data_IF_116055854023
#
_entry.id   IF_116055854023
#
_cell.length_a   1.000
_cell.length_b   1.000
_cell.length_c   1.000
_cell.angle_alpha   90.00
_cell.angle_beta   90.00
_cell.angle_gamma   90.00
#
_symmetry.space_group_name_H-M   'P 1'
#
loop_
_entity.id
_entity.type
_entity.pdbx_description
1 polymer ?
#
# COMPACT_ATOMS: atom_id res chain seq x y z
N UNK A 1 1.47 -30.94 -50.96
CA UNK A 1 2.51 -30.80 -51.45
C UNK A 1 3.69 -30.32 -50.78
N UNK A 2 4.20 -31.57 -49.73
CA UNK A 2 5.51 -31.97 -49.11
C UNK A 2 5.76 -30.59 -47.65
N UNK A 3 5.21 -31.18 -46.58
CA UNK A 3 5.77 -32.02 -45.70
C UNK A 3 7.23 -32.16 -45.42
N UNK A 4 6.44 -31.74 -43.55
CA UNK A 4 7.95 -32.48 -43.21
C UNK A 4 7.40 -32.31 -41.62
N UNK A 5 7.73 -33.47 -40.10
CA UNK A 5 7.25 -33.78 -39.20
C UNK A 5 9.04 -33.32 -38.36
N UNK A 6 9.04 -33.15 -37.20
CA UNK A 6 9.86 -33.51 -36.70
C UNK A 6 9.39 -34.03 -34.73
N UNK A 7 9.38 -35.22 -34.68
CA UNK A 7 8.43 -35.35 -32.91
C UNK A 7 9.75 -35.76 -32.42
N UNK A 8 9.83 -35.57 -31.27
CA UNK A 8 10.50 -36.23 -30.58
C UNK A 8 10.26 -36.68 -29.23
N UNK A 9 10.69 -38.08 -28.42
CA UNK A 9 9.98 -38.34 -27.66
C UNK A 9 11.08 -39.18 -26.87
N UNK A 10 11.36 -39.54 -25.79
CA UNK A 10 12.19 -40.45 -25.04
C UNK A 10 11.96 -40.36 -23.47
N UNK A 11 11.47 -41.04 -23.18
CA UNK A 11 11.55 -42.28 -22.31
C UNK A 11 11.58 -41.65 -20.80
N UNK A 12 11.11 -42.24 -19.56
CA UNK A 12 10.71 -43.34 -18.61
C UNK A 12 12.05 -44.03 -18.00
N UNK A 13 12.01 -43.65 -16.77
CA UNK A 13 11.99 -44.55 -15.83
C UNK A 13 11.50 -44.41 -14.36
N UNK A 14 10.78 -45.57 -14.25
CA UNK A 14 10.37 -46.27 -12.77
C UNK A 14 10.58 -47.65 -12.84
N UNK A 15 11.53 -47.63 -11.52
CA UNK A 15 11.28 -49.02 -10.64
C UNK A 15 11.12 -49.14 -9.48
N UNK A 16 10.40 -49.76 -8.85
CA UNK A 16 10.34 -50.23 -7.81
C UNK A 16 11.48 -51.02 -6.92
N UNK A 17 10.69 -51.49 -5.57
CA UNK A 17 10.70 -51.69 -4.30
C UNK A 17 10.13 -52.27 -3.22
N UNK A 18 9.25 -52.41 -3.12
CA UNK A 18 8.63 -52.98 -1.88
C UNK A 18 9.49 -54.30 -1.25
N UNK A 19 9.52 -54.37 0.20
CA UNK A 19 8.76 -54.86 1.19
C UNK A 19 9.20 -55.00 2.45
N UNK A 20 8.53 -54.70 3.73
CA UNK A 20 7.37 -55.07 4.80
C UNK A 20 8.47 -55.92 5.88
N UNK A 21 7.48 -55.63 6.96
CA UNK A 21 7.51 -56.03 8.72
C UNK A 21 8.94 -56.38 9.21
N UNK A 22 8.73 -56.09 10.77
CA UNK A 22 8.04 -56.49 11.98
C UNK A 22 8.22 -55.51 12.92
N UNK A 23 7.47 -54.98 14.19
CA UNK A 23 7.47 -54.25 15.22
C UNK A 23 7.61 -55.86 16.37
N UNK A 24 7.38 -55.34 17.46
CA UNK A 24 7.33 -54.47 18.42
C UNK A 24 7.53 -54.10 19.28
N UNK A 25 7.06 -53.00 20.48
CA UNK A 25 6.58 -53.50 22.09
C UNK A 25 6.42 -52.10 22.16
N UNK A 26 5.07 -51.41 23.04
CA UNK A 26 4.75 -50.41 23.73
C UNK A 26 4.96 -50.88 24.85
N UNK A 27 5.63 -49.80 25.89
CA UNK A 27 4.89 -49.44 27.24
C UNK A 27 4.52 -48.21 27.53
N UNK A 28 3.81 -47.79 28.11
CA UNK A 28 2.80 -46.77 28.43
C UNK A 28 3.25 -46.84 30.10
N UNK A 29 3.28 -45.85 30.38
CA UNK A 29 3.04 -45.66 31.91
C UNK A 29 2.72 -43.37 32.31
N UNK A 30 1.49 -42.98 31.61
CA UNK A 30 1.60 -41.90 32.49
C UNK A 30 1.93 -41.17 33.58
N UNK A 31 2.01 -39.75 33.73
CA UNK A 31 1.66 -38.49 34.63
C UNK A 31 2.02 -38.47 36.31
N UNK A 32 2.83 -37.32 36.11
CA UNK A 32 2.17 -36.71 37.42
C UNK A 32 3.20 -35.48 37.36
N UNK A 33 2.15 -34.27 37.82
CA UNK A 33 2.31 -32.60 37.58
C UNK A 33 2.61 -32.27 38.93
N UNK A 34 3.76 -31.49 39.59
CA UNK A 34 3.44 -30.55 40.62
C UNK A 34 3.90 -29.33 39.95
N UNK A 35 4.21 -28.31 40.51
CA UNK A 35 4.53 -27.30 40.77
C UNK A 35 3.81 -26.78 42.47
N UNK A 36 4.37 -26.05 43.17
CA UNK A 36 5.22 -25.11 43.28
C UNK A 36 6.22 -24.74 44.47
N UNK A 37 7.51 -24.16 44.64
CA UNK A 37 7.52 -23.11 45.81
C UNK A 37 8.53 -22.01 45.21
N UNK A 38 8.56 -20.77 45.91
CA UNK A 38 9.19 -19.62 46.08
C UNK A 38 10.49 -19.82 46.77
N UNK A 39 11.63 -19.05 46.27
CA UNK A 39 12.97 -19.36 46.98
C UNK A 39 13.38 -17.48 46.55
N UNK A 40 13.04 -16.51 47.08
CA UNK A 40 13.91 -15.02 46.93
C UNK A 40 15.70 -15.64 47.11
N UNK A 41 16.66 -15.02 46.69
CA UNK A 41 18.45 -14.84 46.81
C UNK A 41 18.40 -13.95 46.22
N UNK A 42 18.27 -12.37 46.85
CA UNK A 42 18.86 -10.85 46.57
C UNK A 42 20.37 -11.38 46.92
N UNK A 43 20.86 -11.29 45.49
CA UNK A 43 22.43 -10.88 45.55
C UNK A 43 22.67 -9.89 44.73
N UNK A 44 22.98 -8.80 44.75
CA UNK A 44 23.47 -7.30 43.98
C UNK A 44 25.12 -8.44 43.03
N UNK A 45 24.95 -7.73 42.03
CA UNK A 45 26.16 -8.44 40.83
C UNK A 45 26.34 -7.39 40.05
N UNK A 46 26.65 -6.17 39.91
CA UNK A 46 26.79 -5.44 39.01
C UNK A 46 27.63 -5.90 37.54
N UNK A 47 26.82 -6.56 36.76
CA UNK A 47 27.61 -6.23 34.99
C UNK A 47 26.53 -6.16 34.16
N UNK A 48 27.47 -4.42 33.38
CA UNK A 48 27.06 -3.90 32.76
C UNK A 48 26.71 -4.83 31.62
N UNK A 49 25.88 -5.16 31.22
CA UNK A 49 24.94 -5.58 30.09
C UNK A 49 24.47 -4.28 29.81
N UNK A 50 25.58 -4.16 28.08
CA UNK A 50 25.23 -3.00 27.45
C UNK A 50 24.30 -3.69 26.18
N UNK A 51 22.60 -4.18 26.93
CA UNK A 51 21.45 -4.09 26.33
C UNK A 51 21.62 -2.64 25.61
N UNK A 52 22.15 -2.34 24.18
CA UNK A 52 21.09 -1.24 23.83
C UNK A 52 20.21 -1.94 23.53
N UNK A 53 19.01 -1.76 24.77
CA UNK A 53 17.73 -1.33 24.34
C UNK A 53 16.96 -1.02 22.80
N UNK A 54 17.04 -1.59 22.22
CA UNK A 54 16.06 -1.51 20.97
C UNK A 54 14.67 -1.02 21.74
N UNK A 55 14.06 -0.23 22.34
CA UNK A 55 13.06 0.31 22.59
C UNK A 55 11.68 -0.23 21.70
N UNK A 56 11.13 -1.09 22.11
CA UNK A 56 10.27 -1.59 21.12
C UNK A 56 8.84 -0.65 21.35
N UNK A 57 9.15 0.48 21.28
CA UNK A 57 8.12 1.71 20.93
C UNK A 57 6.99 0.76 20.28
N UNK A 58 6.42 0.63 20.94
CA UNK A 58 4.48 -0.10 20.55
C UNK A 58 4.75 -0.48 18.93
N UNK A 59 4.77 -1.47 18.99
CA UNK A 59 4.62 -2.59 17.26
C UNK A 59 4.06 -1.75 16.23
N UNK A 60 4.56 -1.44 15.45
CA UNK A 60 4.69 0.07 14.38
C UNK A 60 3.46 -0.04 13.67
N UNK A 61 2.74 0.95 14.46
CA UNK A 61 0.99 0.67 14.43
C UNK A 61 0.30 0.66 13.00
N UNK A 62 1.41 1.41 11.68
CA UNK A 62 1.04 1.12 10.50
C UNK A 62 1.11 0.34 9.57
N UNK A 63 1.92 -1.33 11.06
CA UNK A 63 1.91 -2.61 10.30
C UNK A 63 0.41 -3.61 10.61
N UNK A 64 0.06 -2.64 11.86
CA UNK A 64 -1.20 -3.67 12.17
C UNK A 64 -2.32 -3.96 10.80
N UNK A 65 -2.94 -5.19 10.50
CA UNK A 65 -3.04 -5.73 9.41
C UNK A 65 -2.81 -5.28 8.54
N UNK A 66 -1.60 -5.34 8.14
CA UNK A 66 -1.07 -4.60 6.68
C UNK A 66 0.17 -6.18 6.53
N UNK A 67 0.06 -5.93 5.17
CA UNK A 67 1.39 -6.92 4.83
C UNK A 67 2.10 -6.23 3.41
N UNK A 68 2.75 -6.36 3.86
CA UNK A 68 3.81 -5.94 2.36
C UNK A 68 4.35 -6.74 1.13
N UNK A 69 4.26 -6.86 -0.10
CA UNK A 69 4.68 -7.74 -0.67
C UNK A 69 6.15 -7.55 -1.19
N UNK A 70 6.89 -8.65 -1.78
CA UNK A 70 8.28 -8.63 -2.46
C UNK A 70 7.40 -9.14 -3.65
N UNK A 71 8.07 -8.58 -5.17
CA UNK A 71 8.42 -8.76 -6.26
C UNK A 71 6.74 -9.06 -6.62
N UNK A 72 5.64 -8.44 -6.09
CA UNK A 72 4.50 -8.38 -6.43
C UNK A 72 3.67 -9.63 -5.81
N UNK A 73 4.58 -10.19 -4.80
CA UNK A 73 3.76 -11.65 -4.13
C UNK A 73 3.98 -11.03 -2.23
N UNK A 74 2.81 -11.65 -2.32
CA UNK A 74 2.40 -11.55 -0.47
C UNK A 74 2.75 -12.76 0.33
N UNK A 75 3.88 -12.74 1.04
CA UNK A 75 4.13 -13.92 1.61
C UNK A 75 3.13 -14.28 2.57
N UNK A 76 2.69 -15.70 3.09
CA UNK A 76 1.95 -16.93 3.89
C UNK A 76 0.50 -15.93 3.22
N UNK A 77 0.11 -16.00 1.58
CA UNK A 77 -1.39 -15.14 1.48
C UNK A 77 -2.51 -16.13 1.91
N UNK A 78 -3.18 -15.80 3.05
CA UNK A 78 -4.10 -16.65 3.86
C UNK A 78 -5.63 -16.56 3.25
N UNK A 79 -5.74 -15.86 2.18
CA UNK A 79 -7.00 -15.15 1.83
C UNK A 79 -7.48 -15.92 0.22
N UNK A 80 -6.79 -16.61 0.27
CA UNK A 80 -7.17 -17.64 -1.33
C UNK A 80 -6.93 -16.61 -2.42
N UNK A 81 -8.37 -16.88 -3.32
CA UNK A 81 -8.19 -16.45 -4.90
C UNK A 81 -9.26 -15.21 -4.30
N UNK A 82 -8.37 -14.31 -4.78
CA UNK A 82 -9.38 -12.67 -4.70
C UNK A 82 -9.33 -11.84 -5.44
N UNK A 83 -10.19 -10.63 -5.78
CA UNK A 83 -10.32 -9.97 -7.23
C UNK A 83 -10.27 -8.54 -6.45
N UNK A 84 -8.97 -7.89 -7.10
CA UNK A 84 -8.50 -6.56 -7.27
C UNK A 84 -9.90 -5.61 -8.08
N UNK A 85 -10.01 -4.57 -7.42
CA UNK A 85 -11.28 -3.79 -8.34
C UNK A 85 -11.30 -2.47 -7.79
N UNK A 86 -11.18 -1.62 -9.06
CA UNK A 86 -11.43 -0.07 -8.51
C UNK A 86 -12.67 0.45 -8.25
N UNK A 87 -13.39 0.78 -7.10
CA UNK A 87 -14.09 1.71 -6.54
C UNK A 87 -15.02 2.57 -7.41
N UNK A 88 -15.75 3.14 -8.11
CA UNK A 88 -16.13 4.49 -8.71
C UNK A 88 -17.71 4.56 -9.12
N UNK A 89 -18.02 5.81 -9.00
CA UNK A 89 -19.21 6.49 -8.86
C UNK A 89 -19.35 7.36 -10.49
N UNK A 90 -19.77 7.39 -11.01
CA UNK A 90 -20.52 8.11 -12.42
C UNK A 90 -21.08 9.58 -12.18
N UNK A 91 -22.13 9.39 -11.40
CA UNK A 91 -22.34 10.78 -10.95
C UNK A 91 -22.39 10.74 -9.15
N UNK A 92 -21.98 11.70 -8.80
CA UNK A 92 -21.87 12.08 -7.30
C UNK A 92 -23.05 11.82 -6.87
N UNK A 93 -23.93 12.46 -6.99
CA UNK A 93 -25.76 11.59 -6.94
C UNK A 93 -26.23 10.09 -6.66
N UNK A 94 -25.37 9.28 -7.32
CA UNK A 94 -25.42 7.70 -7.61
C UNK A 94 -25.32 6.78 -6.17
N UNK A 95 -26.56 6.53 -5.75
CA UNK A 95 -25.87 6.10 -4.30
C UNK A 95 -25.30 4.60 -4.19
N UNK A 96 -25.65 3.85 -5.16
CA UNK A 96 -24.99 2.81 -5.51
C UNK A 96 -23.52 2.67 -6.22
N UNK A 97 -21.93 2.52 -5.83
CA UNK A 97 -20.75 3.20 -6.64
C UNK A 97 -20.61 1.50 -7.08
N UNK A 98 -20.37 1.64 -8.79
CA UNK A 98 -20.15 0.85 -9.79
C UNK A 98 -18.55 0.28 -9.01
N UNK A 99 -18.47 -1.40 -9.82
CA UNK A 99 -17.21 -1.80 -9.12
C UNK A 99 -16.54 -2.32 -10.97
N UNK A 100 -15.07 -2.04 -10.61
CA UNK A 100 -13.85 -2.72 -12.50
C UNK A 100 -12.97 -3.18 -11.61
N UNK A 101 -13.20 -4.38 -12.56
CA UNK A 101 -12.08 -5.25 -11.73
C UNK A 101 -11.11 -5.22 -12.92
N UNK A 102 -10.09 -4.88 -12.01
CA UNK A 102 -8.64 -4.76 -12.33
C UNK A 102 -7.66 -5.70 -12.74
N UNK A 103 -7.81 -6.86 -11.79
CA UNK A 103 -6.99 -7.78 -11.00
C UNK A 103 -7.12 -8.63 -10.21
N UNK A 104 -6.52 -9.39 -9.87
CA UNK A 104 -6.17 -10.72 -8.62
C UNK A 104 -5.12 -10.78 -8.13
N UNK A 105 -5.02 -11.36 -6.66
CA UNK A 105 -4.71 -11.93 -5.97
C UNK A 105 -4.49 -13.97 -6.04
N UNK A 106 -3.24 -14.06 -6.66
CA UNK A 106 -4.06 -15.92 -6.59
C UNK A 106 -3.72 -16.10 -5.37
N UNK A 107 -4.33 -17.78 -5.25
CA UNK A 107 -3.76 -18.64 -3.77
C UNK A 107 -2.45 -18.28 -3.48
N UNK A 108 -1.38 -18.27 -4.08
CA UNK A 108 0.13 -18.46 -3.18
C UNK A 108 -0.03 -16.37 -3.24
N UNK A 109 -0.53 -15.64 -3.66
CA UNK A 109 -0.47 -14.41 -2.46
C UNK A 109 0.00 -13.27 -4.24
N UNK A 110 0.39 -13.77 -5.32
CA UNK A 110 0.89 -13.22 -6.66
C UNK A 110 -0.53 -12.38 -7.04
N UNK A 111 0.07 -11.24 -7.21
CA UNK A 111 -0.78 -9.86 -7.84
C UNK A 111 -0.49 -9.75 -8.96
N UNK A 112 -1.99 -9.57 -10.01
CA UNK A 112 -1.63 -9.37 -11.21
C UNK A 112 -2.94 -8.33 -11.39
N UNK A 113 -2.45 -6.76 -12.02
CA UNK A 113 -3.42 -6.27 -12.62
C UNK A 113 -3.48 -6.11 -14.12
N UNK A 114 -4.46 -6.30 -14.72
CA UNK A 114 -4.94 -5.86 -15.86
C UNK A 114 -5.81 -4.85 -16.06
N UNK A 115 -5.36 -3.84 -16.28
CA UNK A 115 -6.11 -2.59 -16.49
C UNK A 115 -6.90 -2.54 -18.13
N UNK A 116 -8.14 -2.15 -18.24
CA UNK A 116 -9.30 -2.13 -19.18
C UNK A 116 -8.40 -1.10 -20.16
N UNK A 117 -8.49 -1.37 -21.86
CA UNK A 117 -8.17 -0.31 -22.98
C UNK A 117 -8.45 0.79 -22.68
N UNK A 118 -9.84 1.18 -22.28
CA UNK A 118 -10.45 2.27 -22.14
C UNK A 118 -11.23 2.36 -21.22
N UNK A 119 -12.07 3.24 -20.41
CA UNK A 119 -12.67 3.11 -19.54
C UNK A 119 -13.89 4.33 -19.63
N UNK A 120 -15.27 4.31 -19.35
CA UNK A 120 -16.11 5.76 -19.54
C UNK A 120 -15.51 6.72 -18.23
N UNK A 121 -15.31 8.09 -18.41
CA UNK A 121 -14.62 8.76 -17.47
C UNK A 121 -15.86 10.13 -17.40
N UNK A 122 -16.27 10.30 -16.41
CA UNK A 122 -17.93 11.15 -16.73
C UNK A 122 -17.14 12.45 -15.77
N UNK A 123 -15.71 12.44 -14.77
CA UNK A 123 -15.44 13.28 -14.18
C UNK A 123 -14.41 14.20 -15.07
N UNK A 124 -14.22 15.77 -15.31
CA UNK A 124 -13.27 16.28 -16.07
C UNK A 124 -11.96 16.85 -15.76
N UNK A 125 -10.75 16.85 -15.82
CA UNK A 125 -9.72 17.04 -15.32
C UNK A 125 -9.37 18.69 -14.93
N UNK A 126 -10.26 19.40 -15.47
CA UNK A 126 -10.34 20.65 -14.80
C UNK A 126 -11.14 20.82 -13.59
N UNK A 127 -12.06 19.51 -13.17
CA UNK A 127 -12.84 19.45 -12.23
C UNK A 127 -12.72 18.31 -11.49
N UNK A 128 -11.64 18.13 -10.62
CA UNK A 128 -11.29 16.86 -10.02
C UNK A 128 -12.10 17.03 -8.60
N UNK A 129 -12.81 18.01 -8.39
CA UNK A 129 -13.29 17.96 -6.89
C UNK A 129 -12.73 17.24 -5.87
N UNK A 130 -11.67 17.30 -5.13
CA UNK A 130 -11.14 16.78 -4.34
C UNK A 130 -11.21 15.17 -4.25
N UNK A 131 -11.35 14.40 -5.57
CA UNK A 131 -11.77 12.78 -5.37
C UNK A 131 -10.60 12.15 -5.62
N UNK A 132 -9.37 12.58 -5.94
CA UNK A 132 -8.18 11.79 -5.81
C UNK A 132 -7.15 12.50 -5.12
N UNK A 133 -6.57 13.88 -5.19
CA UNK A 133 -5.77 14.63 -4.82
C UNK A 133 -6.46 15.49 -3.39
N UNK A 134 -6.06 14.55 -1.92
CA UNK A 134 -7.21 14.65 -1.31
C UNK A 134 -6.52 16.20 -0.44
N UNK A 135 -5.07 16.84 -1.12
CA UNK A 135 -4.56 17.73 -0.62
C UNK A 135 -4.21 18.67 -2.18
N UNK A 136 -5.15 18.91 -2.74
CA UNK A 136 -5.89 20.35 -3.76
C UNK A 136 -6.88 21.03 -2.79
N UNK A 137 -6.29 22.40 -2.50
CA UNK A 137 -6.81 22.90 -1.32
C UNK A 137 -7.40 24.25 -2.56
N UNK A 138 -6.96 24.52 -3.57
CA UNK A 138 -7.68 25.25 -4.29
C UNK A 138 -7.09 25.59 -6.04
N UNK A 139 -8.01 24.39 -7.01
CA UNK A 139 -8.34 24.12 -8.08
C UNK A 139 -8.23 25.13 -8.86
N UNK A 140 -8.70 26.17 -8.75
CA UNK A 140 -8.28 27.94 -9.39
C UNK A 140 -6.98 28.55 -9.64
N UNK A 141 -5.86 27.58 -9.06
CA UNK A 141 -4.54 28.33 -8.88
C UNK A 141 -3.90 27.51 -10.13
N UNK A 142 -4.42 26.41 -10.70
CA UNK A 142 -3.48 25.01 -11.80
C UNK A 142 -3.83 25.56 -13.02
N UNK A 143 -2.72 25.71 -13.65
CA UNK A 143 -2.77 25.34 -15.23
C UNK A 143 -2.95 24.39 -15.96
N UNK A 144 -4.02 24.11 -16.76
CA UNK A 144 -4.40 23.13 -17.20
C UNK A 144 -4.35 22.93 -18.69
N UNK A 145 -3.73 22.15 -19.47
CA UNK A 145 -3.52 21.84 -21.37
C UNK A 145 -5.02 20.52 -20.82
N UNK A 146 -6.45 21.11 -21.98
CA UNK A 146 -7.35 19.90 -22.69
C UNK A 146 -7.87 19.84 -20.97
N UNK A 147 -8.04 20.60 -20.70
CA UNK A 147 -9.53 21.03 -19.03
C UNK A 147 -10.49 19.44 -19.16
N UNK A 148 -11.12 19.96 -20.19
CA UNK A 148 -12.21 19.38 -21.00
C UNK A 148 -12.20 17.75 -20.81
N UNK A 149 -10.98 17.30 -20.99
CA UNK A 149 -10.55 15.72 -21.10
C UNK A 149 -11.18 15.04 -20.43
N UNK A 150 -11.57 13.80 -20.27
CA UNK A 150 -12.82 12.81 -19.43
C UNK A 150 -10.84 12.07 -18.42
N UNK A 151 -11.26 12.31 -16.93
CA UNK A 151 -10.48 12.00 -15.84
C UNK A 151 -10.86 10.64 -15.30
N UNK A 152 -10.19 9.73 -14.63
CA UNK A 152 -10.95 8.79 -13.78
C UNK A 152 -9.33 8.29 -12.79
N UNK A 153 -9.61 8.35 -11.68
CA UNK A 153 -8.13 8.24 -10.79
C UNK A 153 -8.46 7.31 -9.76
N UNK A 154 -7.47 6.32 -9.12
CA UNK A 154 -7.51 5.88 -8.05
C UNK A 154 -6.12 5.88 -7.10
N UNK A 155 -6.64 6.27 -6.12
CA UNK A 155 -5.25 6.09 -5.11
C UNK A 155 -4.86 4.82 -4.46
N UNK A 156 -6.20 4.36 -3.85
CA UNK A 156 -6.63 2.87 -3.39
C UNK A 156 -7.11 1.74 -4.55
N UNK A 157 -7.06 0.60 -4.37
CA UNK A 157 -7.85 -0.37 -4.52
C UNK A 157 -8.32 -1.22 -3.71
N UNK A 158 -9.85 -1.87 -4.08
CA UNK A 158 -10.26 -2.59 -3.04
C UNK A 158 -9.60 -4.17 -3.34
N UNK A 159 -9.68 -4.82 -2.26
CA UNK A 159 -9.55 -6.68 -2.49
C UNK A 159 -10.73 -7.05 -1.91
N UNK A 160 -11.63 -7.64 -3.09
CA UNK A 160 -12.56 -8.23 -2.66
C UNK A 160 -12.67 -9.90 -2.94
N UNK A 161 -13.29 -10.63 -1.54
CA UNK A 161 -13.61 -12.24 -1.96
C UNK A 161 -15.37 -12.13 -1.84
N UNK A 162 -15.64 -12.94 -2.65
CA UNK A 162 -16.60 -13.42 -2.80
C UNK A 162 -17.82 -11.65 -2.92
N UNK A 163 -17.54 -10.88 -3.45
CA UNK A 163 -18.35 -9.55 -3.22
C UNK A 163 -18.20 -8.92 -2.38
N UNK A 164 -17.53 -9.31 -1.29
CA UNK A 164 -17.37 -8.31 0.23
C UNK A 164 -16.10 -7.78 0.19
N UNK A 165 -15.38 -6.29 0.60
CA UNK A 165 -14.54 -5.47 0.42
C UNK A 165 -13.97 -6.59 1.58
N UNK A 166 -12.93 -6.82 1.63
CA UNK A 166 -12.10 -7.73 2.68
C UNK A 166 -10.91 -7.22 3.13
N UNK A 167 -10.41 -6.06 2.41
CA UNK A 167 -9.22 -4.92 2.82
C UNK A 167 -9.06 -4.08 1.45
N UNK A 168 -7.38 -3.36 1.19
CA UNK A 168 -7.57 -2.28 0.68
C UNK A 168 -6.04 -2.94 -0.13
N UNK A 169 -5.58 -2.40 -0.97
CA UNK A 169 -4.43 -2.54 -2.01
C UNK A 169 -3.75 -0.80 -2.19
N UNK A 170 -2.44 -0.06 -1.87
CA UNK A 170 -1.91 0.61 -2.16
C UNK A 170 -0.49 0.03 -2.98
N UNK A 171 0.05 0.90 -3.58
CA UNK A 171 1.69 0.65 -4.40
C UNK A 171 2.42 2.14 -3.47
N UNK A 172 3.96 1.87 -2.95
CA UNK A 172 4.66 2.64 -2.33
C UNK A 172 5.50 2.23 -2.50
N UNK A 173 6.23 3.03 -1.58
CA UNK A 173 7.64 2.43 -1.07
C UNK A 173 8.00 2.30 0.13
N UNK A 174 6.69 2.57 0.97
CA UNK A 174 6.73 3.15 2.87
C UNK A 174 5.14 2.53 3.23
N UNK A 175 5.34 1.69 4.21
CA UNK A 175 3.84 1.42 4.82
C UNK A 175 3.27 2.54 5.33
N UNK A 176 4.11 3.61 6.20
CA UNK A 176 4.07 4.75 6.84
C UNK A 176 3.47 5.48 5.61
N UNK A 177 3.62 5.79 4.66
CA UNK A 177 3.54 7.13 4.15
C UNK A 177 2.18 6.38 2.93
N UNK A 178 2.46 5.37 2.37
CA UNK A 178 1.20 4.53 1.37
C UNK A 178 -0.03 4.78 2.41
N UNK A 179 -0.28 4.33 4.02
CA UNK A 179 -1.24 4.45 4.96
C UNK A 179 -1.25 6.53 4.68
N UNK A 180 -0.51 7.28 5.13
CA UNK A 180 -0.47 8.68 5.30
C UNK A 180 -1.54 9.47 4.32
N UNK A 181 -1.04 8.96 2.77
CA UNK A 181 -1.73 9.59 1.50
C UNK A 181 -3.00 9.15 1.28
N UNK A 182 -3.25 7.70 2.16
CA UNK A 182 -4.53 7.44 1.91
C UNK A 182 -5.68 7.09 2.94
N UNK A 183 -5.46 8.47 3.62
CA UNK A 183 -6.17 8.65 4.91
C UNK A 183 -6.16 10.10 4.89
N UNK A 184 -7.63 10.79 5.02
CA UNK A 184 -7.73 12.47 5.03
C UNK A 184 -7.00 13.10 6.51
N UNK A 185 -7.08 12.22 7.59
CA UNK A 185 -7.13 12.74 8.63
C UNK A 185 -5.44 12.72 9.14
N UNK A 186 -4.67 12.14 7.81
CA UNK A 186 -2.98 11.91 8.17
C UNK A 186 -2.20 12.29 6.97
N UNK A 187 -2.91 13.08 5.95
CA UNK A 187 -2.31 13.52 4.27
C UNK A 187 -1.00 14.65 5.19
N UNK A 188 -1.48 15.09 6.37
CA UNK A 188 -0.52 16.24 6.59
C UNK A 188 1.43 15.99 7.21
N UNK A 189 0.96 14.64 7.72
CA UNK A 189 1.68 13.60 8.12
C UNK A 189 3.02 13.85 7.21
N UNK A 190 4.30 14.03 7.81
CA UNK A 190 5.49 13.76 6.99
C UNK A 190 6.61 13.00 6.66
N UNK A 191 6.30 11.64 6.86
CA UNK A 191 6.33 10.52 6.52
C UNK A 191 7.04 10.62 4.93
N UNK A 192 8.04 10.74 4.78
CA UNK A 192 8.97 10.87 3.42
C UNK A 192 8.86 9.36 2.65
N UNK A 193 8.79 9.15 1.28
CA UNK A 193 8.48 8.30 0.86
C UNK A 193 7.08 8.44 -0.04
N UNK A 194 6.46 8.01 -1.18
CA UNK A 194 5.99 7.86 -2.12
C UNK A 194 4.13 6.89 -2.15
N UNK A 195 3.27 7.16 -2.59
CA UNK A 195 2.62 6.14 -3.32
C UNK A 195 2.27 6.59 -4.72
N UNK A 196 2.21 5.28 -5.42
CA UNK A 196 1.79 5.59 -6.39
C UNK A 196 0.25 5.21 -7.29
N UNK A 197 -0.76 5.98 -8.02
CA UNK A 197 -1.68 5.82 -8.16
C UNK A 197 -2.21 5.60 -9.75
N UNK A 198 -3.42 5.16 -9.83
CA UNK A 198 -3.76 4.92 -11.40
C UNK A 198 -4.36 5.95 -11.89
N UNK A 199 -4.14 6.52 -13.12
CA UNK A 199 -4.96 7.62 -13.60
C UNK A 199 -5.58 7.59 -15.01
N UNK A 200 -6.59 7.47 -16.04
CA UNK A 200 -6.75 7.09 -17.08
C UNK A 200 -7.07 8.62 -17.08
N UNK A 201 -6.82 8.95 -18.64
CA UNK A 201 -7.07 10.03 -19.43
C UNK A 201 -7.73 9.57 -20.99
N UNK A 202 -8.74 10.37 -21.74
CA UNK A 202 -9.54 10.23 -22.81
C UNK A 202 -8.32 10.35 -23.54
N UNK A 203 -7.52 11.74 -23.60
CA UNK A 203 -6.78 12.68 -23.93
C UNK A 203 -5.10 13.27 -23.32
N UNK A 204 -4.11 13.19 -24.16
CA UNK A 204 -3.49 14.56 -23.91
C UNK A 204 -3.71 15.48 -23.02
N UNK A 205 -3.37 15.44 -21.87
CA UNK A 205 -3.27 16.46 -21.26
C UNK A 205 -2.59 17.29 -19.83
N UNK A 206 -2.51 18.08 -19.26
CA UNK A 206 -2.07 18.54 -18.24
C UNK A 206 -2.35 19.19 -16.60
N UNK A 207 -1.71 19.16 -15.77
CA UNK A 207 -2.15 20.08 -14.70
C UNK A 207 -0.71 20.41 -13.95
N UNK A 208 -0.62 21.55 -14.20
CA UNK A 208 0.68 22.16 -13.48
C UNK A 208 -0.09 23.14 -12.50
N UNK A 209 0.88 23.09 -11.38
CA UNK A 209 0.71 24.19 -10.29
C UNK A 209 1.27 24.27 -9.23
N UNK A 210 1.81 25.65 -8.17
CA UNK A 210 1.77 25.09 -6.80
C UNK A 210 1.35 25.61 -6.06
N UNK A 211 0.70 25.07 -5.02
CA UNK A 211 0.51 25.06 -3.90
C UNK A 211 1.22 26.02 -2.48
N UNK A 212 1.54 26.59 -2.00
CA UNK A 212 2.07 27.19 -0.83
C UNK A 212 1.29 27.83 0.31
N UNK A 213 0.94 27.01 1.37
CA UNK A 213 0.47 27.59 2.43
C UNK A 213 1.37 27.26 3.98
N UNK A 214 0.86 28.24 4.61
CA UNK A 214 1.75 28.40 6.24
C UNK A 214 0.94 27.96 7.15
N UNK A 215 1.06 26.94 7.75
CA UNK A 215 0.24 26.57 9.37
C UNK A 215 0.92 26.59 10.24
N UNK A 216 0.12 26.63 11.50
CA UNK A 216 0.31 27.47 12.90
C UNK A 216 -0.15 25.59 13.10
N UNK A 217 1.27 24.73 13.48
CA UNK A 217 1.36 22.90 13.53
C UNK A 217 1.55 23.29 15.02
N UNK A 218 0.60 22.39 15.63
CA UNK A 218 0.60 22.19 17.13
C UNK A 218 1.81 21.08 17.50
N UNK A 219 3.05 21.59 17.86
CA UNK A 219 4.30 20.43 18.92
C UNK A 219 3.71 19.56 20.05
N UNK A 220 3.49 20.19 20.96
CA UNK A 220 2.90 19.74 22.06
C UNK A 220 2.16 20.61 22.47
N UNK A 221 1.69 20.56 24.03
CA UNK A 221 0.63 20.97 24.67
C UNK A 221 0.08 22.06 24.59
N UNK A 222 1.32 23.12 24.22
CA UNK A 222 1.28 24.24 24.27
C UNK A 222 2.22 25.54 23.24
N UNK A 223 3.29 24.32 22.65
CA UNK A 223 3.92 25.24 21.63
C UNK A 223 3.55 24.72 20.53
N UNK A 224 3.80 25.93 19.69
CA UNK A 224 3.30 25.51 17.85
C UNK A 224 4.36 25.59 17.04
N UNK A 225 4.51 25.33 15.86
CA UNK A 225 5.87 25.78 14.83
C UNK A 225 4.73 26.56 13.55
N UNK A 226 5.44 27.32 13.10
CA UNK A 226 4.81 27.50 11.91
C UNK A 226 5.95 27.00 10.77
N UNK A 227 4.73 25.98 9.85
CA UNK A 227 5.47 24.90 8.84
C UNK A 227 4.79 25.59 7.79
N UNK A 228 6.03 25.98 6.90
CA UNK A 228 5.69 26.57 5.55
C UNK A 228 5.57 24.77 4.38
N UNK A 229 4.31 24.51 4.16
CA UNK A 229 4.21 23.52 2.87
C UNK A 229 4.21 24.00 1.27
N UNK A 230 4.60 23.17 0.86
CA UNK A 230 4.95 23.61 -0.82
C UNK A 230 3.47 22.07 -1.02
N UNK A 231 3.28 22.10 -1.54
CA UNK A 231 2.52 21.28 -2.99
C UNK A 231 2.71 21.65 -3.69
N UNK A 232 3.29 20.49 -5.17
CA UNK A 232 3.46 20.43 -6.17
C UNK A 232 2.81 19.54 -7.59
N UNK A 233 2.50 20.29 -7.85
CA UNK A 233 1.63 19.56 -9.46
C UNK A 233 2.29 19.53 -10.87
N UNK A 234 3.11 18.72 -11.29
CA UNK A 234 3.59 18.25 -12.30
C UNK A 234 3.43 17.35 -13.25
N UNK A 235 1.91 17.24 -13.64
CA UNK A 235 1.16 15.83 -14.59
C UNK A 235 1.39 16.02 -15.62
N UNK A 236 2.05 15.55 -16.33
CA UNK A 236 2.10 15.30 -18.05
C UNK A 236 1.32 14.06 -18.29
N UNK A 237 -0.14 14.13 -18.66
CA UNK A 237 -0.94 12.95 -19.02
C UNK A 237 -0.71 12.56 -20.43
N UNK A 238 -0.36 11.46 -20.78
CA UNK A 238 -1.15 10.85 -21.88
C UNK A 238 -2.54 9.99 -22.04
N UNK A 239 -3.07 9.89 -23.03
CA UNK A 239 -3.88 9.38 -23.27
C UNK A 239 -3.74 7.67 -22.78
N UNK A 240 -4.94 7.44 -22.07
CA UNK A 240 -5.22 6.06 -21.56
C UNK A 240 -4.55 5.96 -19.60
N UNK A 241 -4.05 4.63 -19.36
CA UNK A 241 -3.55 4.72 -18.44
C UNK A 241 -2.52 5.40 -17.98
N UNK A 242 -2.30 6.06 -16.67
CA UNK A 242 -1.29 6.68 -16.14
C UNK A 242 -0.62 6.11 -14.73
N UNK A 243 1.02 5.90 -15.05
CA UNK A 243 1.35 5.90 -13.11
C UNK A 243 1.31 7.11 -12.44
N UNK A 244 0.55 7.33 -11.62
CA UNK A 244 0.72 9.03 -11.05
C UNK A 244 1.46 8.87 -9.29
N UNK A 245 2.87 9.34 -9.38
CA UNK A 245 3.35 9.58 -8.19
C UNK A 245 3.29 10.37 -7.56
N UNK A 246 3.04 10.38 -5.90
CA UNK A 246 2.79 11.62 -5.26
C UNK A 246 3.84 10.88 -4.23
N UNK A 247 5.14 11.85 -4.51
CA UNK A 247 5.77 12.17 -3.23
C UNK A 247 6.04 12.82 -2.05
N UNK A 248 6.40 12.53 -0.44
CA UNK A 248 6.51 13.21 0.27
C UNK A 248 8.44 13.55 0.52
N UNK A 249 9.03 14.70 0.38
CA UNK A 249 9.75 15.30 0.49
C UNK A 249 9.83 16.09 2.03
N UNK A 250 10.83 15.86 2.73
CA UNK A 250 11.10 16.61 3.72
C UNK A 250 9.95 16.55 4.81
N UNK A 251 10.53 16.97 6.14
CA UNK A 251 9.49 16.89 6.94
C UNK A 251 10.14 18.07 8.58
N UNK A 252 9.15 18.58 9.08
CA UNK A 252 8.84 18.82 10.31
C UNK A 252 9.10 18.04 10.98
N UNK A 253 9.88 17.16 12.06
CA UNK A 253 9.86 16.44 13.48
C UNK A 253 9.18 17.65 14.78
N UNK A 254 7.81 16.90 15.08
CA UNK A 254 7.29 17.38 15.84
C UNK A 254 7.28 16.46 17.70
N UNK A 255 7.82 17.05 18.57
CA UNK A 255 7.81 16.03 20.06
C UNK A 255 6.40 15.92 20.39
N UNK A 256 5.80 15.49 19.99
CA UNK A 256 4.25 14.78 20.83
C UNK A 256 4.62 14.40 22.22
N UNK A 257 3.73 15.02 23.33
CA UNK A 257 3.63 14.58 24.96
C UNK A 257 4.01 13.10 24.91
N UNK A 258 3.34 12.31 23.70
CA UNK A 258 2.79 10.99 24.47
C UNK A 258 3.86 10.11 24.30
N UNK A 259 5.13 10.41 23.35
CA UNK A 259 6.04 9.75 23.00
C UNK A 259 5.99 9.40 21.61
N UNK A 260 4.49 9.64 20.86
CA UNK A 260 4.10 9.14 19.14
C UNK A 260 5.23 10.23 18.31
N UNK A 261 5.82 9.43 17.95
CA UNK A 261 6.97 10.36 16.51
C UNK A 261 5.53 11.03 15.54
N UNK A 262 5.45 11.80 15.68
CA UNK A 262 4.84 12.85 15.10
C UNK A 262 5.44 13.14 13.86
N UNK A 263 4.69 14.21 12.65
CA UNK A 263 5.80 14.63 11.66
C UNK A 263 4.54 15.11 10.66
N UNK A 264 5.55 16.37 10.30
CA UNK A 264 4.45 17.21 9.30
C UNK A 264 5.53 17.28 7.98
N UNK A 265 4.68 17.38 7.00
CA UNK A 265 5.39 17.26 5.32
C UNK A 265 5.99 18.73 5.09
N UNK A 266 7.14 18.79 4.78
CA UNK A 266 7.44 19.86 4.07
C UNK A 266 7.12 20.30 2.58
N UNK A 267 6.87 18.70 1.65
CA UNK A 267 6.60 19.22 0.16
C UNK A 267 5.62 18.07 -0.28
N UNK A 268 4.64 17.77 -0.95
CA UNK A 268 4.54 16.95 -1.63
C UNK A 268 5.01 17.33 -3.17
N UNK A 269 5.26 15.91 -3.97
CA UNK A 269 5.46 16.10 -5.49
C UNK A 269 4.51 15.12 -6.06
N UNK A 270 3.67 15.50 -6.94
CA UNK A 270 3.06 15.10 -7.78
C UNK A 270 3.32 14.58 -9.10
N UNK A 271 3.71 13.53 -9.87
CA UNK A 271 4.00 13.54 -11.48
C UNK A 271 3.87 12.23 -12.05
N UNK A 272 3.65 12.39 -13.37
CA UNK A 272 3.61 10.96 -13.73
C UNK A 272 4.74 10.44 -13.69
N UNK A 273 4.91 9.29 -13.57
CA UNK A 273 6.13 8.44 -14.12
C UNK A 273 5.82 7.11 -15.48
N UNK A 274 6.96 6.96 -15.94
CA UNK A 274 6.65 5.94 -17.49
C UNK A 274 6.22 4.51 -16.77
N UNK A 275 7.16 4.10 -15.79
CA UNK A 275 7.09 2.56 -15.25
C UNK A 275 7.00 2.97 -13.70
N UNK A 276 6.63 1.58 -12.87
CA UNK A 276 6.74 1.36 -11.24
C UNK A 276 7.78 1.32 -11.06
N UNK A 277 7.94 2.33 -10.23
CA UNK A 277 9.79 2.33 -9.63
C UNK A 277 10.16 0.91 -9.05
N UNK A 278 11.10 0.37 -9.31
CA UNK A 278 11.83 -0.96 -8.50
C UNK A 278 11.77 -1.19 -6.90
N UNK A 279 11.63 -0.14 -6.45
CA UNK A 279 11.63 -0.08 -4.87
C UNK A 279 10.10 -0.07 -4.60
N UNK A 280 9.25 0.12 -5.63
CA UNK A 280 7.67 -0.31 -4.95
C UNK A 280 7.65 -1.52 -4.83
N UNK A 281 6.45 -1.63 -3.69
CA UNK A 281 5.76 -2.77 -3.44
C UNK A 281 4.27 -2.26 -2.97
N UNK A 282 3.37 -3.70 -3.26
CA UNK A 282 1.87 -3.24 -2.65
C UNK A 282 2.16 -3.52 -1.36
N UNK A 283 1.24 -2.70 -0.63
CA UNK A 283 0.80 -2.90 0.63
C UNK A 283 -0.92 -3.16 0.63
N UNK A 284 -1.47 -4.53 1.25
CA UNK A 284 -2.37 -4.97 1.51
C UNK A 284 -3.11 -5.29 3.02
N UNK A 285 -3.86 -4.09 3.24
CA UNK A 285 -4.53 -3.84 4.57
C UNK A 285 -5.35 -4.42 4.69
N UNK A 286 -6.13 -5.15 5.85
CA UNK A 286 -6.97 -6.55 5.95
C UNK A 286 -8.05 -5.25 6.42
N UNK A 287 -9.33 -5.14 6.35
CA UNK A 287 -10.53 -4.51 7.16
C UNK A 287 -10.46 -5.21 8.66
#
# INVERSE_FOLDING_TARGET
>A
MVSAFVLSTVLYCCKNGNTSHIGPKEDIVSTKITKPLVSEILNDGKTKSNRHGINTDQDDWYWKNTQMSKNNIFENWGFGQVDVVMVYRYLQNETIPKTLKIGHIDNKGSITINLPKTIQTETKLGNLQNLVFYDIQDIGKFNYTNAASGYFGKTTLNVEQNGKVIGNLTLGNSVRTTYNLTNQSTLTMGDEGYIISWAYLDEFASLQGIENTKNTVRRDETKTIEAENSVVYNLDFKPGWNLVKTEVIGKYDLEHERGLNASWFKKHVHSVVAEIPEDAAYFFRSN
#
